data_IF_262093963846
#
_entry.id   IF_262093963846
#
_cell.length_a   1.000
_cell.length_b   1.000
_cell.length_c   1.000
_cell.angle_alpha   90.00
_cell.angle_beta   90.00
_cell.angle_gamma   90.00
#
_symmetry.space_group_name_H-M   'P 1'
#
loop_
_entity.id
_entity.type
_entity.pdbx_description
1 polymer ?
#
# COMPACT_ATOMS: atom_id res chain seq x y z
N UNK A 1 -10.01 -14.96 -9.20
CA UNK A 1 -11.24 -14.42 -8.78
C UNK A 1 -10.66 -14.42 -6.68
N UNK A 2 -11.50 -13.48 -6.37
CA UNK A 2 -12.01 -12.62 -5.48
C UNK A 2 -13.12 -13.32 -4.39
N UNK A 3 -12.31 -14.04 -3.61
CA UNK A 3 -13.26 -14.24 -2.29
C UNK A 3 -13.98 -12.74 -1.93
N UNK A 4 -15.23 -12.68 -1.40
CA UNK A 4 -16.07 -11.47 -0.72
C UNK A 4 -15.94 -12.55 0.95
N UNK A 5 -14.94 -11.28 1.47
CA UNK A 5 -15.55 -11.57 2.93
C UNK A 5 -16.41 -10.76 3.75
N UNK A 6 -17.03 -11.40 4.49
CA UNK A 6 -18.20 -10.87 4.93
C UNK A 6 -17.55 -9.41 5.91
N UNK A 7 -18.90 -8.45 5.45
CA UNK A 7 -19.00 -7.26 5.08
C UNK A 7 -19.23 -6.02 6.64
N UNK A 8 -18.61 -5.88 7.38
CA UNK A 8 -18.44 -4.67 8.44
C UNK A 8 -18.67 -2.98 8.07
N UNK A 9 -18.93 -2.53 7.62
CA UNK A 9 -19.43 -1.69 6.57
C UNK A 9 -17.16 -0.58 6.68
N UNK A 10 -16.66 -1.37 6.31
CA UNK A 10 -15.17 -0.77 6.98
C UNK A 10 -14.51 -1.25 5.36
N UNK A 11 -13.91 -0.34 4.71
CA UNK A 11 -13.29 -0.42 3.48
C UNK A 11 -12.80 -1.63 3.56
N UNK A 12 -12.62 -2.79 2.67
CA UNK A 12 -12.00 -3.76 2.13
C UNK A 12 -11.00 -4.26 2.80
N UNK A 13 -10.98 -4.97 3.49
CA UNK A 13 -9.68 -5.33 5.09
C UNK A 13 -8.61 -6.11 3.17
N UNK A 14 -7.37 -5.85 3.94
CA UNK A 14 -6.26 -6.05 2.42
C UNK A 14 -5.84 -7.54 3.54
N UNK A 15 -5.69 -8.25 2.58
CA UNK A 15 -5.05 -9.85 3.18
C UNK A 15 -3.89 -10.56 2.29
N UNK A 16 -3.00 -10.83 2.72
CA UNK A 16 -2.47 -11.88 1.62
C UNK A 16 -2.05 -12.84 2.76
N UNK A 17 -2.28 -13.64 1.48
CA UNK A 17 -1.64 -15.44 2.50
C UNK A 17 -0.24 -16.40 1.30
N UNK A 18 -0.02 -17.31 2.68
CA UNK A 18 1.18 -17.55 1.69
C UNK A 18 1.16 -19.40 2.52
N UNK A 19 1.36 -20.09 2.03
CA UNK A 19 1.14 -21.68 2.22
C UNK A 19 2.87 -22.20 2.51
N UNK A 20 3.46 -22.52 3.48
CA UNK A 20 5.13 -23.30 3.22
C UNK A 20 4.89 -24.33 3.03
N UNK A 21 5.71 -24.27 1.66
CA UNK A 21 5.63 -25.56 0.96
C UNK A 21 7.68 -25.79 1.36
N UNK A 22 7.92 -26.58 1.46
CA UNK A 22 9.14 -27.27 1.76
C UNK A 22 10.00 -26.82 2.53
N UNK A 23 11.51 -27.04 2.51
CA UNK A 23 12.92 -28.13 3.43
C UNK A 23 12.25 -26.99 4.81
N UNK A 24 12.30 -25.64 4.59
CA UNK A 24 12.64 -24.31 5.83
C UNK A 24 11.50 -24.38 6.12
N UNK A 25 10.29 -24.49 6.30
CA UNK A 25 9.20 -24.25 6.47
C UNK A 25 8.54 -23.25 6.86
N UNK A 26 9.43 -21.95 6.35
CA UNK A 26 8.62 -20.98 6.50
C UNK A 26 8.19 -20.34 4.92
N UNK A 27 7.23 -19.03 5.15
CA UNK A 27 6.49 -18.21 4.41
C UNK A 27 6.55 -17.17 4.12
N UNK A 28 6.37 -16.26 3.33
CA UNK A 28 6.91 -14.93 3.22
C UNK A 28 5.13 -14.04 2.93
N UNK A 29 3.93 -13.80 3.17
CA UNK A 29 3.12 -13.21 2.85
C UNK A 29 3.41 -11.82 2.78
N UNK A 30 2.84 -10.68 2.00
CA UNK A 30 3.16 -9.16 1.38
C UNK A 30 1.79 -8.81 1.04
N UNK A 31 1.30 -7.26 1.65
CA UNK A 31 0.32 -6.55 1.60
C UNK A 31 0.80 -5.37 1.38
N UNK A 32 0.35 -4.79 0.39
CA UNK A 32 0.51 -3.43 0.06
C UNK A 32 -0.45 -2.50 0.38
N UNK A 33 0.00 -1.21 1.02
CA UNK A 33 -1.26 0.08 1.24
C UNK A 33 -1.56 0.66 0.59
N UNK A 34 -2.52 0.88 -0.24
CA UNK A 34 -2.81 2.07 -1.06
C UNK A 34 -2.71 3.32 -0.51
N UNK A 35 -1.80 3.98 -1.49
CA UNK A 35 -1.23 5.46 -1.24
C UNK A 35 -2.38 6.71 -0.50
N UNK A 36 -3.57 6.41 -1.06
CA UNK A 36 -4.55 6.78 -0.70
C UNK A 36 -5.63 6.40 0.95
N UNK A 37 -4.95 5.85 1.26
CA UNK A 37 -4.97 5.71 2.63
C UNK A 37 -4.32 6.67 3.58
N UNK A 38 -3.19 7.53 3.37
CA UNK A 38 -2.51 8.76 3.63
C UNK A 38 -3.10 9.78 3.44
N UNK A 39 -2.97 10.84 4.32
CA UNK A 39 -3.13 11.89 4.18
C UNK A 39 -2.67 12.90 2.58
N UNK A 40 -3.32 13.38 1.52
CA UNK A 40 -3.05 13.90 0.49
C UNK A 40 -1.79 14.90 0.92
N UNK A 41 -0.47 14.64 0.39
CA UNK A 41 0.79 15.92 0.50
C UNK A 41 0.39 17.21 -0.16
N UNK A 42 0.19 18.29 0.11
CA UNK A 42 0.01 19.29 -0.37
C UNK A 42 1.34 19.77 -1.08
N UNK A 43 0.59 20.50 -2.63
CA UNK A 43 1.31 20.44 -3.70
C UNK A 43 2.40 21.19 -3.25
N UNK A 44 4.00 20.96 -3.47
CA UNK A 44 4.91 21.88 -3.56
C UNK A 44 4.23 23.28 -4.02
N UNK A 45 5.11 24.62 -3.35
CA UNK A 45 4.83 25.62 -4.28
C UNK A 45 6.00 25.90 -5.26
N UNK A 46 5.40 26.08 -6.33
CA UNK A 46 6.65 26.67 -7.83
C UNK A 46 7.69 27.83 -7.03
N UNK A 47 7.26 28.58 -6.17
CA UNK A 47 8.16 29.40 -5.42
C UNK A 47 9.21 28.87 -3.98
N UNK A 48 8.82 27.33 -3.88
CA UNK A 48 9.61 26.74 -2.67
C UNK A 48 9.41 26.95 -1.52
N UNK A 49 8.31 27.79 -1.25
CA UNK A 49 7.23 28.18 -0.18
C UNK A 49 6.42 26.36 0.50
N UNK A 50 7.05 26.26 1.08
CA UNK A 50 6.39 24.94 1.95
C UNK A 50 5.13 25.36 3.05
N UNK A 51 4.64 24.75 1.85
CA UNK A 51 2.76 25.03 2.43
C UNK A 51 2.63 24.40 3.82
N UNK A 52 2.11 24.78 4.61
CA UNK A 52 2.04 24.53 6.09
C UNK A 52 0.93 23.25 6.04
N UNK A 53 1.35 22.43 6.72
CA UNK A 53 1.27 21.03 6.82
C UNK A 53 -0.09 21.26 7.11
N UNK A 54 -0.94 20.32 6.46
CA UNK A 54 -2.65 20.51 6.54
C UNK A 54 -2.66 19.31 8.00
N UNK A 55 -2.74 19.55 9.30
CA UNK A 55 -2.98 18.73 10.37
C UNK A 55 -4.42 17.82 9.90
N UNK A 56 -3.89 16.58 9.91
CA UNK A 56 -4.86 15.55 9.54
C UNK A 56 -5.31 14.65 10.99
N UNK A 57 -5.80 13.89 11.20
CA UNK A 57 -5.90 13.22 12.26
C UNK A 57 -5.16 11.61 11.81
N UNK A 58 -4.14 11.43 12.61
CA UNK A 58 -3.47 10.30 12.46
C UNK A 58 -4.74 9.55 12.43
N UNK A 59 -4.21 8.33 11.31
CA UNK A 59 -4.78 6.95 10.88
C UNK A 59 -3.98 6.12 11.07
N UNK A 60 -4.89 5.04 11.55
CA UNK A 60 -4.17 3.61 12.37
C UNK A 60 -4.99 2.59 11.31
N UNK A 61 -3.86 1.53 11.14
CA UNK A 61 -4.22 0.27 10.37
C UNK A 61 -4.25 -0.43 11.14
N UNK A 62 -5.35 -1.49 11.50
CA UNK A 62 -5.00 -2.77 12.42
C UNK A 62 -5.30 -3.95 11.66
N UNK A 63 -3.70 -4.38 11.92
CA UNK A 63 -2.96 -5.78 11.41
C UNK A 63 -3.10 -6.97 12.41
N UNK A 64 -3.69 -8.09 11.70
CA UNK A 64 -4.43 -9.10 11.99
C UNK A 64 -4.00 -10.31 11.69
N UNK A 65 -3.70 -11.60 11.46
CA UNK A 65 -3.25 -12.84 11.21
C UNK A 65 -4.18 -13.85 11.59
N UNK A 66 -4.60 -14.90 11.00
CA UNK A 66 -5.25 -15.89 10.59
C UNK A 66 -4.97 -16.93 10.40
N UNK A 67 -5.00 -18.52 10.37
CA UNK A 67 -4.52 -19.34 10.13
C UNK A 67 -5.89 -20.71 9.36
N UNK A 68 -5.51 -20.69 8.77
CA UNK A 68 -6.53 -21.39 7.85
C UNK A 68 -5.91 -22.52 7.11
N UNK A 69 -6.96 -23.81 6.99
CA UNK A 69 -6.91 -25.23 6.58
C UNK A 69 -6.11 -25.26 4.95
N UNK A 70 -5.21 -25.93 5.00
CA UNK A 70 -5.31 -26.44 3.72
C UNK A 70 -6.11 -27.69 3.61
N UNK A 71 -6.74 -27.61 2.50
CA UNK A 71 -7.08 -28.81 1.90
C UNK A 71 -6.56 -29.80 1.01
N UNK A 72 -5.82 -30.51 1.19
CA UNK A 72 -5.57 -31.50 0.28
C UNK A 72 -5.92 -32.03 -0.68
N UNK A 73 -5.86 -31.82 -2.11
CA UNK A 73 -6.36 -32.21 -3.56
C UNK A 73 -6.38 -34.00 -3.32
N UNK A 74 -6.55 -34.23 -2.34
CA UNK A 74 -6.67 -35.96 -2.98
C UNK A 74 -8.33 -35.91 -3.61
N UNK A 75 -8.35 -35.50 -4.58
CA UNK A 75 -9.42 -36.71 -5.81
C UNK A 75 -9.79 -35.38 -6.52
N UNK A 76 -9.21 -35.60 -7.62
CA UNK A 76 -9.18 -34.65 -8.81
C UNK A 76 -10.85 -34.51 -9.21
N UNK A 77 -10.95 -33.50 -8.93
CA UNK A 77 -12.48 -32.44 -9.40
C UNK A 77 -12.14 -30.81 -9.50
N UNK A 78 -13.06 -30.33 -10.39
CA UNK A 78 -12.97 -28.86 -11.26
C UNK A 78 -13.21 -27.58 -9.67
N UNK A 79 -12.22 -26.94 -9.54
CA UNK A 79 -12.67 -25.33 -9.87
C UNK A 79 -13.83 -24.77 -8.84
N UNK A 80 -13.60 -25.67 -7.79
CA UNK A 80 -14.67 -24.99 -6.71
C UNK A 80 -14.09 -24.34 -5.45
N UNK A 81 -14.70 -22.79 -5.29
CA UNK A 81 -14.68 -21.99 -4.76
C UNK A 81 -14.90 -22.42 -3.22
N UNK A 82 -14.20 -23.91 -2.86
CA UNK A 82 -14.48 -24.15 -1.11
C UNK A 82 -14.10 -23.52 -0.19
N UNK A 83 -14.72 -23.03 0.46
CA UNK A 83 -14.63 -22.12 1.69
C UNK A 83 -13.64 -23.15 2.85
N UNK A 84 -12.34 -22.24 3.04
CA UNK A 84 -11.49 -22.34 3.81
C UNK A 84 -12.09 -22.46 5.13
N UNK A 85 -11.60 -23.65 5.75
CA UNK A 85 -11.75 -23.85 7.50
C UNK A 85 -10.64 -22.34 8.23
N UNK A 86 -11.22 -21.80 8.91
CA UNK A 86 -10.90 -20.79 9.97
C UNK A 86 -10.29 -21.90 11.40
N UNK A 87 -9.01 -22.20 11.56
CA UNK A 87 -8.83 -22.40 12.25
C UNK A 87 -8.62 -21.72 13.74
N UNK A 88 -8.12 -20.76 13.60
CA UNK A 88 -7.98 -19.64 14.55
C UNK A 88 -8.32 -18.45 13.67
N UNK A 89 -9.39 -18.00 15.35
CA UNK A 89 -9.97 -16.49 14.91
C UNK A 89 -8.85 -15.25 14.40
N UNK A 90 -9.31 -14.35 13.76
CA UNK A 90 -8.39 -13.36 13.58
C UNK A 90 -7.60 -12.58 14.61
N UNK A 91 -6.32 -12.92 15.10
CA UNK A 91 -5.40 -12.62 15.95
C UNK A 91 -4.92 -11.15 16.00
N UNK A 92 -5.61 -10.09 16.60
CA UNK A 92 -4.85 -9.19 16.53
C UNK A 92 -3.11 -8.88 16.99
N UNK A 93 -2.31 -8.35 16.11
CA UNK A 93 -0.57 -8.07 16.16
C UNK A 93 -0.39 -6.56 16.51
N UNK A 94 -1.26 -5.46 15.90
CA UNK A 94 -0.70 -4.06 16.10
C UNK A 94 -1.67 -3.21 15.61
N UNK A 95 -1.49 -2.16 16.40
CA UNK A 95 -1.58 -0.90 15.18
C UNK A 95 -1.10 -0.25 14.88
N UNK A 96 -1.06 0.38 13.45
CA UNK A 96 0.21 0.73 12.87
C UNK A 96 -0.18 1.95 12.51
N UNK A 97 0.08 3.15 13.28
CA UNK A 97 0.30 4.66 11.96
C UNK A 97 0.42 4.80 11.35
N UNK A 98 -0.60 5.39 10.23
CA UNK A 98 0.01 5.81 9.00
C UNK A 98 0.41 7.29 9.00
N UNK A 99 1.59 7.56 8.88
CA UNK A 99 2.44 8.66 8.85
C UNK A 99 3.08 8.91 7.89
N UNK A 100 3.13 10.16 7.45
CA UNK A 100 3.86 10.57 6.58
C UNK A 100 5.14 10.41 6.76
N UNK A 101 6.42 10.34 5.59
CA UNK A 101 7.62 10.07 5.32
C UNK A 101 8.26 10.53 6.26
N UNK A 102 9.20 10.51 7.84
CA UNK A 102 9.68 10.82 8.34
C UNK A 102 11.20 11.63 8.34
N UNK A 103 11.53 11.21 7.27
CA UNK A 103 12.88 11.95 6.21
C UNK A 103 12.42 12.93 5.28
N UNK A 104 12.69 14.16 4.78
CA UNK A 104 12.61 14.84 4.14
C UNK A 104 12.75 14.00 2.58
N UNK A 105 11.64 14.44 1.68
CA UNK A 105 11.49 14.07 0.69
C UNK A 105 12.48 14.86 -0.28
N UNK A 106 13.25 14.74 -1.50
CA UNK A 106 14.01 15.10 -1.98
C UNK A 106 12.70 15.43 -3.55
N UNK A 107 13.11 16.80 -3.90
CA UNK A 107 12.38 17.07 -4.81
C UNK A 107 13.17 16.70 -6.07
N UNK A 108 12.60 16.06 -7.05
CA UNK A 108 12.90 15.88 -8.36
C UNK A 108 11.98 16.52 -9.28
N UNK A 109 12.99 17.56 -10.64
CA UNK A 109 12.11 18.92 -11.11
C UNK A 109 12.81 18.39 -12.27
N UNK A 110 12.35 18.26 -13.49
CA UNK A 110 12.70 17.85 -15.26
C UNK A 110 11.91 19.35 -15.43
N UNK A 111 11.14 20.01 -15.19
CA UNK A 111 10.54 21.22 -15.87
C UNK A 111 9.73 21.87 -14.97
N UNK A 112 8.72 22.80 -15.26
CA UNK A 112 8.05 23.44 -14.33
C UNK A 112 6.33 23.14 -14.09
N UNK A 113 6.17 21.88 -15.11
CA UNK A 113 4.80 21.38 -15.51
C UNK A 113 4.93 19.56 -14.31
N UNK A 114 6.11 18.60 -13.95
CA UNK A 114 6.22 18.01 -13.28
C UNK A 114 6.94 17.79 -11.82
N UNK A 115 6.43 17.58 -10.92
CA UNK A 115 7.44 18.07 -9.58
C UNK A 115 6.73 16.19 -8.66
N UNK A 116 8.22 15.58 -9.05
CA UNK A 116 8.16 14.19 -7.73
C UNK A 116 8.70 13.93 -6.64
N UNK A 117 8.53 13.70 -5.97
CA UNK A 117 9.01 13.55 -4.50
C UNK A 117 9.56 12.02 -3.83
N UNK A 118 11.02 12.33 -4.01
CA UNK A 118 11.65 11.05 -3.63
C UNK A 118 12.27 10.60 -2.38
N UNK A 119 11.74 9.98 -1.33
CA UNK A 119 12.23 9.76 -0.18
C UNK A 119 13.61 9.93 -0.13
N UNK A 120 14.12 10.48 0.83
CA UNK A 120 15.62 10.74 1.11
C UNK A 120 16.36 9.11 2.17
N UNK A 121 15.19 9.12 2.77
CA UNK A 121 15.63 8.00 3.85
C UNK A 121 16.44 6.50 2.64
N UNK A 122 17.40 5.71 3.55
CA UNK A 122 18.08 4.88 2.89
C UNK A 122 16.64 3.88 2.47
N UNK A 123 16.60 3.34 1.24
CA UNK A 123 15.68 2.38 1.12
C UNK A 123 16.54 0.92 1.77
N UNK A 124 15.98 -0.20 2.39
CA UNK A 124 16.35 -1.22 2.76
C UNK A 124 15.94 -2.45 1.29
N UNK A 125 17.24 -3.29 1.27
CA UNK A 125 16.85 -4.05 0.14
C UNK A 125 15.61 -4.37 -0.02
N UNK A 126 14.47 -4.94 -1.16
CA UNK A 126 13.26 -5.26 -1.62
C UNK A 126 12.26 -4.38 -0.90
N UNK A 127 12.65 -3.36 -0.10
CA UNK A 127 11.70 -2.24 0.01
C UNK A 127 11.10 -1.34 -0.95
N UNK A 128 9.76 -1.46 -1.12
CA UNK A 128 8.91 -0.44 -1.96
C UNK A 128 8.73 0.77 -1.52
N UNK A 129 8.46 1.80 -2.15
CA UNK A 129 8.02 2.93 -1.93
C UNK A 129 7.20 4.03 -2.56
N UNK A 130 6.59 4.65 -2.33
CA UNK A 130 5.54 5.67 -3.10
C UNK A 130 5.95 6.82 -3.24
N UNK A 131 6.42 7.29 -4.22
CA UNK A 131 6.34 8.40 -4.90
C UNK A 131 5.63 9.07 -5.05
N UNK A 132 5.04 10.91 -4.48
CA UNK A 132 4.32 11.68 -4.65
C UNK A 132 4.27 12.50 -6.58
N UNK A 133 3.59 12.13 -6.98
CA UNK A 133 3.86 12.95 -7.98
C UNK A 133 2.58 14.51 -8.48
N UNK A 134 2.96 15.69 -8.53
CA UNK A 134 2.47 16.62 -8.99
C UNK A 134 2.27 17.53 -10.11
N UNK A 135 1.55 17.32 -10.82
CA UNK A 135 1.54 18.21 -11.98
C UNK A 135 0.83 19.42 -11.98
N UNK A 136 1.68 20.64 -12.54
CA UNK A 136 0.87 22.09 -12.93
C UNK A 136 0.70 22.12 -14.01
N UNK A 137 -0.39 22.52 -13.98
CA UNK A 137 -1.16 22.46 -14.99
C UNK A 137 -0.95 24.03 -15.62
N UNK A 138 -0.73 24.09 -17.33
CA UNK A 138 -0.51 25.66 -17.40
C UNK A 138 -1.93 25.69 -18.49
N UNK A 139 -2.41 26.99 -18.67
CA UNK A 139 -3.37 27.16 -19.75
C UNK A 139 -3.14 26.55 -21.27
N UNK A 140 -1.61 27.21 -21.20
CA UNK A 140 -1.07 27.38 -22.47
C UNK A 140 -0.19 25.92 -23.20
N UNK A 141 -0.17 24.82 -21.95
CA UNK A 141 0.41 23.35 -22.25
C UNK A 141 -0.75 22.54 -21.48
N UNK A 142 -1.59 21.56 -21.92
CA UNK A 142 -2.04 20.62 -21.56
C UNK A 142 -1.38 19.49 -21.49
N UNK A 143 -0.69 18.78 -20.73
CA UNK A 143 -0.13 17.77 -20.32
C UNK A 143 -1.24 16.57 -20.48
N UNK A 144 -0.71 16.07 -21.88
CA UNK A 144 -1.98 14.68 -22.05
C UNK A 144 -0.48 13.63 -21.60
N UNK A 145 0.21 12.96 -21.60
CA UNK A 145 1.37 11.89 -21.02
C UNK A 145 2.29 12.23 -20.72
N UNK A 146 2.92 11.58 -19.48
CA UNK A 146 4.56 11.94 -19.20
C UNK A 146 4.98 10.26 -19.00
N UNK A 147 5.71 10.76 -19.05
CA UNK A 147 6.81 8.79 -19.01
C UNK A 147 7.85 8.99 -18.06
N UNK A 148 8.24 8.12 -17.28
CA UNK A 148 9.20 7.83 -16.39
C UNK A 148 10.24 6.57 -16.66
N UNK A 149 11.36 7.00 -16.63
CA UNK A 149 12.43 6.44 -17.46
C UNK A 149 13.30 6.08 -16.35
#
# INVERSE_FOLDING_TARGET
MHCPSCDLGRKPALTAACSPDGEDGVCLAQVTIPANWWAPLPPPDITGRVNKPVKTPQRLVQVAYSVLEPRTSSDGDDGGCIPRVQIQPMTPLAAVPLAPARSAYRELRSDDLLTMMVPHAPLYHCHGFISPVFLHTRPDYPISVFIIR
#
